data_IF_380742283892
#
_entry.id   IF_380742283892
#
_cell.length_a   1.000
_cell.length_b   1.000
_cell.length_c   1.000
_cell.angle_alpha   90.00
_cell.angle_beta   90.00
_cell.angle_gamma   90.00
#
_symmetry.space_group_name_H-M   'P 1'
#
loop_
_entity.id
_entity.type
_entity.pdbx_description
1 polymer ?
#
# COMPACT_ATOMS: atom_id res chain seq x y z
N UNK A 1 2.57 12.71 2.00
CA UNK A 1 2.47 11.97 2.56
C UNK A 1 3.33 11.62 3.46
N UNK A 2 2.22 11.17 4.75
CA UNK A 2 3.41 10.85 6.04
C UNK A 2 3.56 9.84 6.03
N UNK A 3 4.92 9.04 5.35
CA UNK A 3 5.26 7.93 6.00
C UNK A 3 5.41 7.25 7.15
N UNK A 4 4.17 5.97 8.06
CA UNK A 4 4.34 5.73 9.09
C UNK A 4 5.63 5.28 9.74
N UNK A 5 5.74 6.44 10.62
CA UNK A 5 7.32 5.80 11.42
C UNK A 5 6.83 5.83 12.92
N UNK A 6 7.26 4.52 12.97
CA UNK A 6 6.51 4.28 14.25
C UNK A 6 6.67 5.09 15.56
N UNK A 7 5.96 5.34 16.34
CA UNK A 7 5.62 6.27 16.78
C UNK A 7 6.21 6.32 18.53
N UNK A 8 6.00 4.40 18.61
CA UNK A 8 6.40 4.30 20.18
C UNK A 8 7.65 3.91 20.69
N UNK A 9 7.63 4.14 21.73
CA UNK A 9 9.14 4.21 22.66
C UNK A 9 10.23 2.91 22.02
N UNK A 10 9.64 1.61 21.60
CA UNK A 10 10.50 0.73 20.79
C UNK A 10 10.71 1.11 19.77
N UNK A 11 10.31 1.83 18.86
CA UNK A 11 10.85 1.96 17.37
C UNK A 11 12.37 2.90 17.21
N UNK A 12 12.93 2.22 17.52
CA UNK A 12 14.84 3.26 17.17
C UNK A 12 14.61 3.82 16.01
N UNK A 13 14.11 3.91 15.18
CA UNK A 13 13.97 4.86 13.88
C UNK A 13 12.77 6.29 13.95
N UNK A 14 13.51 6.89 14.47
CA UNK A 14 12.97 8.40 14.50
C UNK A 14 13.88 9.04 13.10
N UNK A 15 12.99 8.83 12.35
CA UNK A 15 13.17 9.79 10.88
C UNK A 15 13.50 10.84 11.76
N UNK A 16 14.59 12.40 11.05
CA UNK A 16 14.06 13.29 11.84
C UNK A 16 13.63 13.98 10.70
N UNK A 17 12.77 13.61 10.21
CA UNK A 17 11.66 14.16 9.16
C UNK A 17 10.23 14.00 9.43
N UNK A 18 10.47 13.05 10.17
CA UNK A 18 8.77 12.73 10.90
C UNK A 18 8.46 13.19 11.49
N UNK A 19 7.09 13.25 11.52
CA UNK A 19 6.03 14.26 12.19
C UNK A 19 6.08 13.31 13.58
N UNK A 20 6.17 13.99 14.45
CA UNK A 20 5.90 13.53 15.84
C UNK A 20 4.11 12.78 16.09
N UNK A 21 3.76 11.88 17.26
CA UNK A 21 2.94 11.65 17.22
C UNK A 21 1.87 12.76 17.34
N UNK A 22 1.91 13.57 18.66
CA UNK A 22 1.51 14.39 18.36
C UNK A 22 1.16 15.51 17.60
N UNK A 23 2.06 15.55 17.12
CA UNK A 23 1.51 16.90 15.78
C UNK A 23 0.84 15.96 14.98
N UNK A 24 1.14 14.67 14.46
CA UNK A 24 0.16 14.01 13.68
C UNK A 24 -1.25 14.22 14.55
N UNK A 25 -1.22 14.06 15.58
CA UNK A 25 -3.07 13.92 15.71
C UNK A 25 -3.06 14.91 16.01
N UNK A 26 -2.53 16.62 16.09
CA UNK A 26 -2.83 17.82 15.85
C UNK A 26 -3.13 18.26 14.58
N UNK A 27 -2.57 17.55 13.74
CA UNK A 27 -3.24 18.07 11.94
C UNK A 27 -4.09 17.20 12.05
N UNK A 28 -4.72 15.64 12.35
CA UNK A 28 -6.16 15.12 12.08
C UNK A 28 -6.87 15.92 12.31
N UNK A 29 -6.77 16.68 13.86
CA UNK A 29 -8.05 17.58 14.25
C UNK A 29 -7.77 18.53 14.13
N UNK A 30 -6.93 19.30 13.39
CA UNK A 30 -6.99 20.20 12.51
C UNK A 30 -8.18 20.14 11.08
N UNK A 31 -7.38 19.20 10.54
CA UNK A 31 -8.30 18.38 9.36
C UNK A 31 -9.75 18.23 9.51
N UNK A 32 -10.19 17.34 10.74
CA UNK A 32 -11.58 17.27 11.13
C UNK A 32 -12.39 18.42 11.18
N UNK A 33 -11.79 19.87 11.71
CA UNK A 33 -12.17 20.85 12.10
C UNK A 33 -12.58 21.68 10.93
N UNK A 34 -11.70 21.56 10.04
CA UNK A 34 -12.44 22.22 8.64
C UNK A 34 -12.54 21.47 7.51
N UNK A 35 -13.47 20.28 8.04
CA UNK A 35 -14.44 18.82 7.66
C UNK A 35 -13.30 18.59 6.13
N UNK A 36 -12.05 18.13 6.70
CA UNK A 36 -11.76 17.27 5.72
C UNK A 36 -10.93 15.73 6.23
N UNK A 37 -11.60 14.85 5.21
CA UNK A 37 -11.22 13.40 6.09
C UNK A 37 -9.91 12.99 5.68
N UNK A 38 -9.17 12.54 6.77
CA UNK A 38 -7.83 12.28 7.04
C UNK A 38 -8.01 11.10 6.20
N UNK A 39 -7.43 9.98 5.46
CA UNK A 39 -6.82 8.70 4.60
C UNK A 39 -5.79 8.56 5.45
N UNK A 40 -5.38 7.56 6.22
CA UNK A 40 -3.86 7.69 6.59
C UNK A 40 -3.01 6.29 5.95
N UNK A 41 -2.20 6.41 5.18
CA UNK A 41 -2.23 5.81 4.51
C UNK A 41 -0.39 4.32 5.20
N UNK A 42 -0.96 2.89 5.19
CA UNK A 42 0.06 2.33 6.14
C UNK A 42 0.32 0.99 4.70
N UNK A 43 1.61 1.89 5.17
CA UNK A 43 2.54 1.07 4.01
C UNK A 43 2.83 -0.44 3.93
N UNK A 44 2.25 -1.51 3.01
CA UNK A 44 2.36 -2.69 3.81
C UNK A 44 2.40 -3.66 2.10
N UNK A 45 2.94 -4.60 2.41
CA UNK A 45 3.49 -5.75 1.17
C UNK A 45 4.58 -5.30 0.61
N UNK A 46 5.33 -4.60 -0.61
CA UNK A 46 6.18 -3.88 -0.39
C UNK A 46 6.53 -2.77 0.38
N UNK A 47 7.74 -1.88 -0.09
CA UNK A 47 7.97 -0.59 0.75
C UNK A 47 8.07 -0.54 2.44
N UNK A 48 7.88 -2.01 3.09
CA UNK A 48 7.75 -2.24 4.17
C UNK A 48 9.27 -1.92 5.14
N UNK A 49 10.32 -1.12 4.53
CA UNK A 49 11.58 -0.63 5.30
C UNK A 49 11.16 -0.46 6.74
N UNK A 50 10.12 0.27 6.77
CA UNK A 50 9.93 0.61 8.76
C UNK A 50 9.75 -0.45 9.38
N UNK A 51 9.46 -1.85 8.71
CA UNK A 51 9.58 -2.65 10.06
C UNK A 51 10.89 -3.34 10.19
N UNK A 52 11.53 -2.88 9.64
CA UNK A 52 13.11 -3.72 9.49
C UNK A 52 14.33 -2.60 9.34
N UNK A 53 14.04 -2.19 11.05
CA UNK A 53 15.09 -0.69 11.32
C UNK A 53 16.46 -1.62 11.25
N UNK A 54 17.34 -0.48 11.72
CA UNK A 54 18.64 -0.82 11.68
C UNK A 54 19.12 -0.29 12.99
N UNK A 55 19.99 -1.83 13.67
CA UNK A 55 20.89 -1.35 15.02
C UNK A 55 21.84 -0.43 14.76
N UNK A 56 22.38 -0.44 15.84
CA UNK A 56 23.47 0.26 16.33
C UNK A 56 24.82 0.23 15.67
N UNK A 57 24.86 -0.99 15.29
CA UNK A 57 26.01 -1.78 14.34
C UNK A 57 25.38 -1.88 12.45
N UNK A 58 24.47 -1.35 12.46
CA UNK A 58 24.23 -1.37 10.82
C UNK A 58 23.37 -2.82 10.89
N UNK A 59 22.58 -3.46 11.36
CA UNK A 59 22.06 -4.42 11.42
C UNK A 59 20.43 -4.35 11.21
N UNK A 60 20.03 -5.54 10.14
CA UNK A 60 18.37 -5.11 10.58
C UNK A 60 17.86 -5.91 11.44
N UNK A 61 17.21 -5.35 12.09
CA UNK A 61 15.87 -6.20 13.13
C UNK A 61 14.88 -6.96 12.46
N UNK A 62 14.50 -7.41 12.75
CA UNK A 62 12.96 -8.44 12.46
C UNK A 62 12.94 -9.02 11.01
N UNK A 63 14.44 -9.66 10.76
CA UNK A 63 14.68 -10.43 9.57
C UNK A 63 13.42 -11.27 9.40
N UNK A 64 12.96 -11.84 10.09
CA UNK A 64 12.26 -13.11 10.51
C UNK A 64 10.98 -12.72 10.02
N UNK A 65 10.80 -11.60 10.20
CA UNK A 65 9.42 -11.27 8.81
C UNK A 65 9.72 -10.53 7.58
N UNK A 66 10.92 -10.35 7.34
CA UNK A 66 11.37 -10.41 5.94
C UNK A 66 11.20 -11.67 4.78
N UNK A 67 10.58 -11.03 3.94
CA UNK A 67 10.34 -11.95 2.77
C UNK A 67 11.76 -12.46 2.37
N UNK A 68 12.80 -11.68 1.93
CA UNK A 68 14.55 -11.32 1.49
C UNK A 68 15.22 -11.06 2.12
N UNK A 69 15.61 -11.80 3.34
CA UNK A 69 16.96 -11.24 4.51
C UNK A 69 18.02 -10.72 3.71
N UNK A 70 18.30 -10.93 2.62
CA UNK A 70 19.54 -10.04 2.26
C UNK A 70 18.56 -8.75 1.87
N UNK A 71 17.51 -8.52 1.61
CA UNK A 71 17.30 -7.00 0.88
C UNK A 71 15.74 -6.80 1.54
N UNK A 72 15.40 -6.67 3.09
CA UNK A 72 14.47 -6.77 3.60
C UNK A 72 13.41 -5.38 3.38
N UNK A 73 12.47 -5.55 1.92
CA UNK A 73 12.23 -4.70 1.13
C UNK A 73 10.06 -5.26 1.54
N UNK A 74 9.76 -6.58 1.35
CA UNK A 74 8.94 -6.98 1.42
C UNK A 74 8.66 -8.50 2.85
N UNK A 75 7.51 -8.30 3.43
CA UNK A 75 7.58 -9.08 4.65
C UNK A 75 6.77 -10.27 3.99
N UNK A 76 7.20 -11.61 5.02
CA UNK A 76 6.95 -12.65 4.76
C UNK A 76 5.41 -13.30 5.58
N UNK A 77 4.62 -12.92 4.62
CA UNK A 77 3.18 -12.89 4.90
C UNK A 77 3.07 -14.77 5.30
N UNK A 78 3.53 -15.71 5.25
CA UNK A 78 3.45 -16.93 5.81
C UNK A 78 4.59 -16.90 7.19
N UNK A 79 4.45 -16.32 7.79
CA UNK A 79 5.03 -15.67 9.40
C UNK A 79 4.02 -15.42 10.38
N UNK A 80 3.63 -16.49 11.15
CA UNK A 80 2.68 -16.24 11.85
C UNK A 80 2.82 -14.96 12.67
N UNK A 81 4.14 -14.68 12.89
CA UNK A 81 4.49 -13.19 13.89
C UNK A 81 3.60 -11.82 12.89
N UNK A 82 4.01 -12.05 11.74
CA UNK A 82 4.01 -10.76 11.05
C UNK A 82 2.67 -10.06 11.45
N UNK A 83 1.05 -10.94 11.53
CA UNK A 83 0.15 -9.96 11.47
C UNK A 83 -0.29 -9.46 12.75
N UNK A 84 0.21 -10.05 14.07
CA UNK A 84 0.28 -10.22 15.30
C UNK A 84 0.87 -8.12 15.38
N UNK A 85 1.88 -8.11 15.03
CA UNK A 85 2.82 -7.16 15.27
C UNK A 85 2.46 -6.00 13.79
N UNK A 86 1.64 -6.37 12.77
CA UNK A 86 1.53 -5.41 11.83
C UNK A 86 -0.36 -4.68 12.43
N UNK A 87 -0.83 -5.55 13.07
CA UNK A 87 -1.92 -4.87 14.10
C UNK A 87 -1.71 -4.14 14.83
N UNK A 88 -0.77 -4.13 15.85
CA UNK A 88 -0.11 -3.50 16.89
C UNK A 88 -0.09 -1.79 16.05
N UNK A 89 0.71 -1.86 15.00
CA UNK A 89 0.85 -0.52 14.47
C UNK A 89 -0.36 -0.11 13.56
N UNK A 90 -0.87 -1.07 13.73
CA UNK A 90 -2.62 -0.09 12.89
C UNK A 90 -3.30 0.00 13.43
N UNK A 91 -3.09 -0.24 15.15
CA UNK A 91 -4.04 0.02 15.75
C UNK A 91 -3.70 1.49 16.78
N UNK A 92 -2.14 1.98 16.48
CA UNK A 92 -2.05 3.08 16.69
C UNK A 92 -2.06 4.17 15.88
N UNK A 93 -1.78 3.89 14.42
CA UNK A 93 -1.92 4.75 13.18
C UNK A 93 -3.55 5.00 13.44
N UNK A 94 -4.58 4.20 13.51
CA UNK A 94 -6.20 4.17 13.46
C UNK A 94 -6.15 5.46 14.46
N UNK A 95 -6.19 5.06 15.34
CA UNK A 95 -6.21 5.90 17.00
C UNK A 95 -5.96 7.06 17.31
N UNK A 96 -4.53 7.55 16.36
CA UNK A 96 -3.92 8.51 16.05
C UNK A 96 -4.64 9.54 14.89
N UNK A 97 -4.96 8.84 14.03
CA UNK A 97 -5.90 9.39 12.75
C UNK A 97 -7.62 9.47 13.43
N UNK A 98 -7.98 9.02 14.42
CA UNK A 98 -9.55 9.79 14.98
C UNK A 98 -10.08 8.79 14.45
N UNK A 99 -9.99 7.48 14.36
CA UNK A 99 -10.91 6.26 13.32
C UNK A 99 -11.40 6.72 12.06
N UNK A 100 -10.45 6.71 11.30
CA UNK A 100 -10.56 7.13 9.63
C UNK A 100 -11.71 6.23 9.16
N UNK A 101 -12.53 6.62 7.67
CA UNK A 101 -13.32 5.98 7.22
C UNK A 101 -12.48 5.21 6.55
N UNK A 102 -11.14 5.31 5.91
CA UNK A 102 -10.99 4.79 4.64
C UNK A 102 -9.43 4.63 5.42
N UNK A 103 -8.61 3.28 5.14
CA UNK A 103 -7.51 2.86 5.99
C UNK A 103 -6.51 2.80 4.04
N UNK A 104 -5.64 3.46 3.62
CA UNK A 104 -4.48 3.18 2.44
C UNK A 104 -3.47 2.32 3.12
N UNK A 105 -3.89 0.96 2.34
CA UNK A 105 -2.95 -0.28 2.74
C UNK A 105 -1.64 -0.38 2.10
N UNK A 106 -1.60 0.69 0.74
CA UNK A 106 -0.10 0.48 0.07
C UNK A 106 -0.26 -0.38 -0.79
N UNK A 107 0.30 -2.09 -0.98
CA UNK A 107 0.68 -3.11 -1.87
C UNK A 107 0.97 -2.83 -3.25
N UNK A 108 1.76 -1.67 -3.16
CA UNK A 108 2.86 -1.05 -4.63
C UNK A 108 3.60 -1.93 -5.22
N UNK A 109 4.84 -2.02 -5.95
CA UNK A 109 5.61 -2.17 -6.43
C UNK A 109 6.80 -3.34 -5.33
N UNK A 110 6.08 -4.25 -5.11
CA UNK A 110 6.21 -5.44 -4.42
C UNK A 110 7.96 -5.81 -5.20
N UNK A 111 7.73 -6.07 -6.70
CA UNK A 111 9.06 -6.33 -7.28
C UNK A 111 10.09 -5.45 -7.51
N UNK A 112 11.08 -5.58 -6.01
CA UNK A 112 12.08 -4.18 -6.23
C UNK A 112 13.10 -5.03 -6.81
N UNK A 113 14.12 -4.73 -7.51
CA UNK A 113 14.99 -4.94 -8.48
C UNK A 113 16.68 -5.82 -7.89
N UNK A 114 16.36 -5.51 -6.62
CA UNK A 114 17.57 -5.82 -5.45
C UNK A 114 17.11 -6.75 -4.69
N UNK A 115 16.05 -7.05 -4.57
CA UNK A 115 15.04 -8.28 -3.56
C UNK A 115 14.34 -9.57 -4.38
N UNK A 116 14.47 -10.44 -3.86
CA UNK A 116 13.87 -11.49 -4.53
C UNK A 116 12.54 -11.92 -3.96
N UNK A 117 12.01 -11.95 -4.52
CA UNK A 117 10.10 -11.84 -4.48
C UNK A 117 9.19 -12.99 -5.20
N UNK A 118 8.57 -14.00 -4.75
CA UNK A 118 8.65 -14.90 -3.55
C UNK A 118 10.15 -15.44 -3.01
N UNK A 119 10.62 -14.86 -1.94
CA UNK A 119 11.90 -15.57 -1.58
C UNK A 119 11.62 -16.89 -0.62
N UNK A 120 10.94 -16.32 0.22
CA UNK A 120 10.53 -18.08 1.28
C UNK A 120 10.11 -19.49 0.40
N UNK A 121 11.13 -20.56 1.26
CA UNK A 121 9.86 -21.75 0.25
C UNK A 121 8.63 -21.75 0.53
N UNK A 122 8.22 -21.30 1.97
CA UNK A 122 6.70 -21.24 2.22
C UNK A 122 6.25 -20.81 1.09
N UNK A 123 5.97 -19.58 1.14
CA UNK A 123 5.75 -18.45 -0.49
C UNK A 123 5.82 -18.75 -1.59
N UNK A 124 7.17 -19.13 -1.90
CA UNK A 124 7.36 -19.84 -3.19
C UNK A 124 6.27 -21.22 -3.64
N UNK A 125 6.37 -21.94 -2.36
CA UNK A 125 4.87 -23.12 -2.59
C UNK A 125 3.48 -22.56 -2.66
N UNK A 126 2.92 -21.52 -2.19
CA UNK A 126 2.07 -21.18 -1.88
C UNK A 126 1.79 -20.44 -3.02
N UNK A 127 2.35 -19.69 -3.79
CA UNK A 127 2.57 -19.02 -5.15
C UNK A 127 1.98 -17.64 -5.01
N UNK A 128 2.41 -16.78 -5.56
CA UNK A 128 2.40 -15.29 -5.31
C UNK A 128 0.83 -15.07 -5.37
N UNK A 129 -0.14 -15.25 -6.29
CA UNK A 129 -1.39 -14.68 -6.32
C UNK A 129 -1.72 -15.34 -4.82
N UNK A 130 -1.54 -16.29 -4.53
CA UNK A 130 -2.37 -17.06 -3.56
C UNK A 130 -2.25 -15.60 -1.96
N UNK A 131 -0.77 -15.14 -1.97
CA UNK A 131 -0.03 -14.51 -0.77
C UNK A 131 -0.64 -13.19 -1.00
N UNK A 132 -0.84 -12.77 -2.40
CA UNK A 132 -1.11 -11.12 -2.32
C UNK A 132 -2.60 -11.53 -2.00
N UNK A 133 -3.43 -12.49 -2.61
CA UNK A 133 -5.42 -12.60 -2.14
C UNK A 133 -5.03 -12.75 -0.95
N UNK A 134 -4.54 -13.64 -0.10
CA UNK A 134 -4.44 -13.74 1.35
C UNK A 134 -4.58 -12.32 1.87
N UNK A 135 -3.17 -12.00 1.49
CA UNK A 135 -3.02 -10.42 2.51
C UNK A 135 -3.78 -9.51 2.46
N UNK A 136 -4.35 -9.10 0.99
CA UNK A 136 -5.17 -8.00 0.69
C UNK A 136 -6.37 -8.58 1.65
N UNK A 137 -6.66 -9.89 1.76
CA UNK A 137 -7.95 -10.03 2.00
C UNK A 137 -7.93 -9.77 3.68
N UNK A 138 -6.88 -10.33 4.44
CA UNK A 138 -6.44 -9.88 6.00
C UNK A 138 -6.43 -8.54 5.95
N UNK A 139 -6.34 -7.95 5.62
CA UNK A 139 -6.34 -6.02 5.48
C UNK A 139 -7.48 -5.53 5.44
N UNK A 140 -8.48 -6.10 4.55
CA UNK A 140 -10.37 -6.24 4.13
C UNK A 140 -10.93 -6.66 5.64
N UNK A 141 -10.75 -7.93 6.29
CA UNK A 141 -11.19 -7.91 6.77
C UNK A 141 -11.40 -7.42 8.43
N UNK A 142 -9.77 -7.06 8.24
CA UNK A 142 -9.54 -6.26 9.59
C UNK A 142 -9.89 -4.50 9.69
N UNK A 143 -10.37 -4.09 8.78
CA UNK A 143 -10.63 -2.53 7.91
C UNK A 143 -12.27 -2.96 8.14
N UNK A 144 -12.90 -3.73 7.52
CA UNK A 144 -14.68 -4.41 8.37
C UNK A 144 -14.94 -4.38 9.60
N UNK A 145 -13.61 -5.18 10.05
CA UNK A 145 -13.91 -5.45 11.74
C UNK A 145 -13.66 -3.90 12.42
N UNK A 146 -13.06 -3.02 12.05
CA UNK A 146 -12.80 -1.60 12.37
C UNK A 146 -14.08 -0.53 11.88
N UNK A 147 -14.90 -1.17 10.71
CA UNK A 147 -16.00 0.14 10.33
C UNK A 147 -15.21 0.84 9.10
N UNK A 148 -14.06 0.76 8.50
CA UNK A 148 -13.29 0.87 7.71
C UNK A 148 -13.52 0.02 6.76
N UNK A 149 -13.20 1.32 5.25
CA UNK A 149 -12.97 0.48 4.00
C UNK A 149 -11.39 0.57 3.35
N UNK A 150 -11.12 -0.42 2.86
CA UNK A 150 -9.37 -0.57 2.26
C UNK A 150 -9.42 0.48 0.83
N UNK A 151 -8.06 1.14 0.87
CA UNK A 151 -7.69 1.70 -0.37
C UNK A 151 -6.43 1.11 -0.65
N UNK A 152 -6.31 0.97 -2.22
CA UNK A 152 -4.92 0.06 -2.52
C UNK A 152 -4.60 1.11 -3.50
N UNK A 153 -3.04 0.92 -4.04
CA UNK A 153 -2.10 1.01 -5.15
C UNK A 153 -2.91 -0.09 -6.29
N UNK A 154 -3.16 0.31 -7.52
CA UNK A 154 -3.57 -0.36 -8.40
C UNK A 154 -2.18 -1.06 -8.90
N UNK A 155 -1.14 -0.95 -9.04
CA UNK A 155 -0.23 -1.17 -10.16
C UNK A 155 0.23 -2.75 -9.85
N UNK A 156 -0.01 -3.39 -9.26
CA UNK A 156 0.20 -5.17 -9.07
C UNK A 156 -0.95 -6.08 -9.44
N UNK A 157 -2.16 -5.09 -9.96
CA UNK A 157 -3.50 -5.80 -10.25
C UNK A 157 -3.90 -5.76 -11.81
N UNK A 158 -3.08 -4.77 -12.24
CA UNK A 158 -3.07 -4.38 -13.87
C UNK A 158 -2.07 -4.99 -14.32
N UNK A 159 -2.06 -5.15 -16.01
CA UNK A 159 -1.20 -5.72 -16.85
C UNK A 159 -0.55 -4.94 -17.40
N UNK A 160 0.87 -4.81 -18.05
CA UNK A 160 1.48 -4.02 -18.90
C UNK A 160 0.88 -3.43 -20.11
N UNK A 161 -0.32 -4.22 -20.81
CA UNK A 161 -0.83 -3.72 -21.75
C UNK A 161 -1.80 -2.73 -21.10
N UNK A 162 -2.25 -2.76 -20.21
CA UNK A 162 -3.50 -2.20 -19.29
C UNK A 162 -2.83 -0.67 -19.12
N UNK A 163 -1.42 -0.82 -18.63
CA UNK A 163 -0.66 0.15 -18.02
C UNK A 163 0.52 0.13 -18.20
N UNK A 164 1.10 0.50 -18.87
CA UNK A 164 2.84 0.65 -20.23
C UNK A 164 3.63 1.39 -18.62
N UNK A 165 3.16 2.49 -17.72
CA UNK A 165 4.06 2.83 -16.75
C UNK A 165 4.77 1.94 -15.56
N UNK A 166 3.08 1.11 -15.33
CA UNK A 166 3.42 0.71 -13.64
C UNK A 166 2.60 -0.30 -13.83
N UNK A 167 2.29 -1.04 -14.58
CA UNK A 167 1.77 -2.40 -14.60
C UNK A 167 2.24 -3.56 -14.06
N UNK A 168 2.25 -4.28 -13.56
CA UNK A 168 3.37 -5.23 -12.73
C UNK A 168 2.18 -6.75 -12.53
N UNK A 169 1.21 -6.79 -13.03
CA UNK A 169 0.67 -8.08 -12.62
C UNK A 169 0.10 -8.79 -14.11
N UNK A 170 0.81 -8.45 -14.77
CA UNK A 170 0.77 -9.64 -16.00
C UNK A 170 1.75 -10.89 -15.86
N UNK A 171 2.48 -11.39 -16.68
CA UNK A 171 3.03 -12.38 -16.75
C UNK A 171 4.66 -12.04 -16.23
N UNK A 172 5.74 -13.25 -15.55
CA UNK A 172 5.03 -14.17 -15.66
C UNK A 172 3.60 -14.65 -13.94
N UNK A 173 3.58 -13.86 -13.26
CA UNK A 173 3.27 -14.07 -12.09
C UNK A 173 1.54 -14.09 -12.32
N UNK A 174 0.94 -12.81 -13.44
CA UNK A 174 -0.51 -13.08 -13.70
C UNK A 174 -1.57 -12.24 -12.54
N UNK A 175 -0.76 -11.59 -11.90
CA UNK A 175 -1.54 -11.08 -11.07
C UNK A 175 -3.00 -9.83 -10.85
N UNK A 176 -3.15 -9.64 -12.12
CA UNK A 176 -4.40 -9.30 -12.50
C UNK A 176 -5.34 -10.43 -12.57
N UNK A 177 -5.50 -11.77 -12.75
CA UNK A 177 -6.16 -12.22 -12.42
C UNK A 177 -6.59 -12.24 -10.41
N UNK A 178 -6.11 -11.55 -9.55
CA UNK A 178 -6.60 -11.81 -8.33
C UNK A 178 -7.51 -10.79 -8.37
N UNK A 179 -7.37 -9.72 -8.90
CA UNK A 179 -8.41 -8.37 -8.77
C UNK A 179 -9.96 -9.01 -9.35
N UNK A 180 -10.12 -10.44 -9.82
CA UNK A 180 -11.04 -10.45 -10.44
C UNK A 180 -12.38 -11.47 -9.23
N UNK A 181 -11.51 -11.66 -8.03
CA UNK A 181 -11.16 -12.05 -6.78
C UNK A 181 -11.56 -11.07 -5.54
N UNK A 182 -11.19 -9.83 -5.77
CA UNK A 182 -11.22 -9.23 -4.92
C UNK A 182 -13.09 -8.67 -4.51
N UNK A 183 -13.07 -8.21 -3.55
CA UNK A 183 -14.93 -7.46 -3.27
C UNK A 183 -14.87 -6.16 -4.19
N UNK A 184 -15.47 -5.74 -4.27
CA UNK A 184 -15.51 -4.50 -5.54
C UNK A 184 -16.00 -3.13 -4.63
N UNK A 185 -15.90 -3.12 -3.63
CA UNK A 185 -15.69 -2.01 -2.67
C UNK A 185 -14.62 -1.67 -2.04
N UNK A 186 -13.07 -2.33 -2.42
CA UNK A 186 -12.07 -1.91 -2.26
C UNK A 186 -12.02 -0.53 -3.54
N UNK A 187 -11.40 0.52 -2.65
CA UNK A 187 -10.79 1.59 -3.88
C UNK A 187 -9.43 1.60 -4.30
N UNK A 188 -9.37 1.25 -5.52
CA UNK A 188 -8.04 1.58 -6.15
C UNK A 188 -7.95 3.01 -6.49
N UNK A 189 -6.37 3.09 -5.94
CA UNK A 189 -5.64 4.71 -5.88
C UNK A 189 -4.90 4.15 -7.21
N UNK A 190 -5.61 4.89 -8.51
CA UNK A 190 -4.48 4.64 -9.21
C UNK A 190 -3.30 5.72 -10.23
N UNK A 191 -1.98 5.35 -9.74
CA UNK A 191 -1.26 6.65 -10.01
C UNK A 191 -0.24 6.43 -11.48
N UNK A 192 -0.39 7.60 -12.03
CA UNK A 192 0.30 8.30 -13.07
C UNK A 192 0.89 8.95 -13.03
N UNK A 193 2.31 9.12 -13.34
CA UNK A 193 3.26 10.07 -13.47
C UNK A 193 3.65 10.91 -14.58
N UNK A 194 3.54 9.75 -15.85
CA UNK A 194 3.94 10.01 -17.12
C UNK A 194 2.94 11.48 -17.11
N UNK A 195 3.08 12.48 -17.96
CA UNK A 195 2.20 13.56 -18.24
C UNK A 195 1.90 13.37 -20.07
N UNK A 196 2.97 12.80 -20.43
CA UNK A 196 2.09 12.32 -22.43
C UNK A 196 0.86 11.72 -22.04
N UNK A 197 0.45 10.08 -21.78
CA UNK A 197 -0.81 9.45 -21.83
C UNK A 197 -2.43 10.68 -21.11
N UNK A 198 -3.05 10.33 -22.31
CA UNK A 198 -4.46 11.14 -22.26
C UNK A 198 -5.27 10.04 -22.02
N UNK A 199 -4.99 8.78 -22.05
CA UNK A 199 -6.47 7.57 -21.98
C UNK A 199 -5.30 6.69 -20.77
N UNK A 200 -6.25 5.96 -19.83
CA UNK A 200 -6.07 5.63 -19.18
C UNK A 200 -6.69 3.73 -19.20
N UNK A 201 -6.10 3.11 -19.82
CA UNK A 201 -7.03 1.85 -19.84
C UNK A 201 -6.92 0.78 -18.66
N UNK A 202 -6.04 1.04 -17.80
CA UNK A 202 -6.22 0.28 -16.15
C UNK A 202 -7.58 0.96 -15.51
N UNK A 203 -7.38 2.25 -15.20
CA UNK A 203 -8.75 2.97 -14.86
C UNK A 203 -10.02 2.47 -15.91
N UNK A 204 -9.50 2.74 -17.05
CA UNK A 204 -11.39 1.92 -17.89
C UNK A 204 -11.30 0.67 -17.50
N UNK A 205 -10.09 -0.24 -16.99
CA UNK A 205 -10.61 -1.49 -16.79
C UNK A 205 -10.95 -1.81 -15.23
N UNK A 206 -10.47 -1.27 -14.22
CA UNK A 206 -10.82 -1.31 -13.28
C UNK A 206 -12.37 -0.83 -12.91
N UNK A 207 -12.46 0.44 -13.65
CA UNK A 207 -13.74 0.60 -13.15
C UNK A 207 -14.65 -0.28 -14.30
N UNK A 208 -14.98 -0.74 -14.90
CA UNK A 208 -15.78 -1.86 -15.70
C UNK A 208 -15.91 -3.17 -14.94
N UNK A 209 -15.27 -3.38 -14.05
CA UNK A 209 -14.84 -4.34 -13.38
C UNK A 209 -15.96 -3.78 -11.53
N UNK A 210 -16.29 -2.36 -11.89
CA UNK A 210 -17.15 -2.31 -10.40
C UNK A 210 -15.99 -2.19 -9.21
N UNK A 211 -15.24 -1.51 -9.56
CA UNK A 211 -13.92 -1.02 -8.66
C UNK A 211 -14.24 0.83 -8.30
N UNK A 212 -14.27 1.02 -7.05
CA UNK A 212 -14.55 2.69 -7.10
C UNK A 212 -12.74 3.15 -7.50
N UNK A 213 -12.47 4.51 -7.75
CA UNK A 213 -11.56 4.72 -8.12
C UNK A 213 -10.94 6.06 -7.35
N UNK A 214 -9.62 6.16 -7.42
CA UNK A 214 -9.22 7.50 -7.21
C UNK A 214 -7.78 8.05 -8.08
N UNK A 215 -7.57 8.50 -8.86
CA UNK A 215 -6.67 9.13 -9.90
C UNK A 215 -5.37 9.74 -9.03
N UNK A 216 -4.29 9.15 -9.03
CA UNK A 216 -3.37 9.77 -7.84
C UNK A 216 -2.35 10.25 -8.92
N UNK A 217 -2.14 11.94 -9.17
CA UNK A 217 -1.07 12.54 -10.16
C UNK A 217 0.59 12.73 -9.53
N UNK A 218 1.38 12.60 -10.41
CA UNK A 218 2.32 13.58 -9.49
C UNK A 218 2.25 14.85 -10.12
N UNK A 219 3.61 15.58 -9.77
CA UNK A 219 3.72 17.26 -9.92
C UNK A 219 3.93 17.74 -11.70
N UNK A 220 4.12 16.79 -12.09
CA UNK A 220 4.14 17.18 -13.52
C UNK A 220 2.65 18.27 -14.22
N UNK A 221 2.40 19.37 -14.34
CA UNK A 221 0.88 19.99 -15.05
C UNK A 221 0.46 19.31 -15.71
N UNK A 222 1.10 18.63 -17.14
CA UNK A 222 0.56 17.79 -18.15
C UNK A 222 0.29 16.62 -17.44
N UNK A 223 0.59 15.57 -16.68
CA UNK A 223 0.07 14.36 -16.15
C UNK A 223 -1.38 14.69 -14.99
N UNK A 224 -1.24 16.15 -14.29
CA UNK A 224 -2.13 16.79 -13.21
C UNK A 224 -3.71 16.87 -14.42
N UNK A 225 -3.45 17.62 -15.24
CA UNK A 225 -4.36 18.08 -16.32
C UNK A 225 -5.03 16.79 -17.14
N UNK A 226 -4.30 15.85 -17.87
CA UNK A 226 -4.80 14.82 -18.31
C UNK A 226 -5.00 13.83 -17.74
N UNK A 227 -4.95 12.87 -16.27
CA UNK A 227 -5.58 12.52 -15.19
C UNK A 227 -6.85 12.93 -14.84
N UNK A 228 -6.81 14.17 -14.18
CA UNK A 228 -8.10 14.85 -14.28
C UNK A 228 -8.93 15.14 -15.31
N UNK A 229 -8.86 15.40 -16.66
CA UNK A 229 -9.73 15.84 -17.80
C UNK A 229 -10.35 14.03 -17.99
N UNK A 230 -9.26 13.00 -17.37
CA UNK A 230 -9.68 11.25 -18.23
C UNK A 230 -10.68 11.15 -17.30
N UNK A 231 -9.84 11.26 -15.59
CA UNK A 231 -11.79 10.88 -14.63
C UNK A 231 -12.26 11.58 -14.43
N UNK A 232 -12.81 12.77 -15.39
CA UNK A 232 -13.84 13.48 -15.25
C UNK A 232 -14.86 13.49 -15.91
N UNK A 233 -14.75 12.33 -17.35
CA UNK A 233 -15.65 12.25 -18.12
C UNK A 233 -15.78 10.80 -18.12
N UNK A 234 -15.50 9.80 -16.78
CA UNK A 234 -15.52 8.67 -16.38
C UNK A 234 -16.68 8.60 -15.84
#
# INVERSE_FOLDING_TARGET
EVEYVKWDATSDVHQPWGMSKEDYINLVKWCQDNYIDVVPLFQTFGHCGWMFPKDENGNFKNLDLAEDVNYPYAYNVSNPRLYPYIEKALDEVIEASGYPKYLHIGHDEVFHPKAEFPARPENKKLGIQKILYDDIMWYYNYANKHNMKIMMWHDLLVTPEESTENGAGGAPHNLAEVRKKLPKDITMAAWRYDGRPVDFPDITALRNEGFPLIGASWYEDNNIENLTKFCLKQ
#
